data_IF_905388594854
#
_entry.id   IF_905388594854
#
_cell.length_a   1.000
_cell.length_b   1.000
_cell.length_c   1.000
_cell.angle_alpha   90.00
_cell.angle_beta   90.00
_cell.angle_gamma   90.00
#
_symmetry.space_group_name_H-M   'P 1'
#
loop_
_entity.id
_entity.type
_entity.pdbx_description
1 polymer ?
#
# COMPACT_ATOMS: atom_id res chain seq x y z
N UNK A 1 -7.06 22.72 9.22
CA UNK A 1 -5.98 22.15 8.72
C UNK A 1 -6.24 21.73 7.21
N UNK A 2 -5.68 21.53 6.03
CA UNK A 2 -6.01 21.07 5.14
C UNK A 2 -6.89 20.04 4.92
N UNK A 3 -7.67 19.56 4.19
CA UNK A 3 -8.29 18.57 3.90
C UNK A 3 -7.72 17.52 3.17
N UNK A 4 -7.37 16.41 3.87
CA UNK A 4 -7.01 15.16 3.40
C UNK A 4 -7.97 14.08 2.39
N UNK A 5 -7.70 14.42 1.31
CA UNK A 5 -8.81 13.57 0.39
C UNK A 5 -7.33 11.97 0.38
N UNK A 6 -8.28 10.76 0.24
CA UNK A 6 -7.27 9.74 0.59
C UNK A 6 -8.06 8.65 -0.29
N UNK A 7 -7.11 8.36 -2.00
CA UNK A 7 -7.67 7.09 -2.36
C UNK A 7 -6.98 5.97 -2.29
N UNK A 8 -8.27 5.01 -2.03
CA UNK A 8 -7.66 3.37 -1.42
C UNK A 8 -8.71 2.55 -1.91
N UNK A 9 -8.57 1.41 -1.51
CA UNK A 9 -9.82 -0.12 -1.16
C UNK A 9 -9.35 -0.23 -0.11
N UNK A 10 -10.30 -1.20 0.16
CA UNK A 10 -10.00 -1.73 2.04
C UNK A 10 -9.07 -2.30 1.87
N UNK A 11 -9.47 -3.82 0.57
CA UNK A 11 -8.13 -4.97 0.67
C UNK A 11 -6.75 -4.61 1.03
N UNK A 12 -6.00 -3.06 0.34
CA UNK A 12 -5.15 -3.09 0.09
C UNK A 12 -4.43 -2.50 1.54
N UNK A 13 -3.11 -3.72 1.59
CA UNK A 13 -2.40 -3.57 3.04
C UNK A 13 -1.27 -2.57 3.07
N UNK A 14 -0.73 -1.75 1.70
CA UNK A 14 0.05 -0.53 1.72
C UNK A 14 -1.45 0.89 1.98
N UNK A 15 -2.51 0.71 1.89
CA UNK A 15 -3.69 1.31 2.31
C UNK A 15 -3.78 1.29 3.97
N UNK A 16 -3.59 -0.26 4.34
CA UNK A 16 -3.74 -0.11 5.83
C UNK A 16 -2.47 0.62 6.51
N UNK A 17 -0.98 0.56 5.99
CA UNK A 17 0.05 0.90 6.21
C UNK A 17 -0.05 2.89 6.59
N UNK A 18 -1.08 3.41 5.62
CA UNK A 18 -1.41 4.92 5.15
C UNK A 18 -2.55 5.17 6.86
N UNK A 19 -3.66 4.37 6.81
CA UNK A 19 -4.45 4.37 7.59
C UNK A 19 -4.02 4.32 9.25
N UNK A 20 -3.03 3.31 9.38
CA UNK A 20 -2.02 3.30 10.59
C UNK A 20 -1.60 4.65 11.11
N UNK A 21 -0.93 5.41 10.35
CA UNK A 21 -0.45 6.07 10.41
C UNK A 21 -1.47 7.72 10.69
N UNK A 22 -2.79 7.45 9.69
CA UNK A 22 -3.35 8.19 10.20
C UNK A 22 -4.22 8.29 11.73
N UNK A 23 -4.29 7.40 11.69
CA UNK A 23 -4.58 6.64 13.42
C UNK A 23 -3.51 7.54 14.49
N UNK A 24 -2.31 7.21 13.84
CA UNK A 24 -1.38 7.52 14.88
C UNK A 24 -1.10 9.08 15.37
N UNK A 25 -1.18 10.08 14.24
CA UNK A 25 -1.46 11.13 14.35
C UNK A 25 -2.49 11.72 14.68
N UNK A 26 -3.68 10.92 14.59
CA UNK A 26 -5.01 11.48 15.34
C UNK A 26 -5.86 12.19 13.67
N UNK A 27 -5.26 12.22 12.68
CA UNK A 27 -5.46 12.99 11.34
C UNK A 27 -6.79 12.30 10.75
N UNK A 28 -7.50 13.40 10.68
CA UNK A 28 -8.76 13.14 9.94
C UNK A 28 -8.38 13.07 8.27
N UNK A 29 -9.40 12.25 7.41
CA UNK A 29 -9.23 12.58 6.18
C UNK A 29 -10.42 11.99 5.33
N UNK A 30 -11.12 12.28 4.26
CA UNK A 30 -11.86 11.86 3.33
C UNK A 30 -11.35 10.30 2.44
N UNK A 31 -12.13 9.67 2.70
CA UNK A 31 -12.05 8.35 2.00
C UNK A 31 -12.76 8.70 0.73
N UNK A 32 -12.12 8.21 -0.92
CA UNK A 32 -12.30 7.69 -1.88
C UNK A 32 -11.86 6.46 -2.30
N UNK A 33 -12.75 5.39 -2.54
CA UNK A 33 -12.78 4.38 -2.67
C UNK A 33 -12.64 4.36 -4.26
N UNK A 34 -11.64 3.74 -4.87
CA UNK A 34 -10.68 3.47 -6.51
C UNK A 34 -11.16 1.93 -5.98
N UNK A 35 -10.88 1.47 -7.42
CA UNK A 35 -11.12 -0.03 -8.22
C UNK A 35 -9.53 -0.40 -7.56
N UNK A 36 -10.05 -1.66 -7.04
CA UNK A 36 -8.78 -2.62 -6.95
C UNK A 36 -7.87 -3.04 -7.50
N UNK A 37 -8.50 -2.88 -9.18
CA UNK A 37 -7.59 -3.24 -10.60
C UNK A 37 -7.74 -2.09 -11.49
N UNK A 38 -7.44 -2.00 -12.72
CA UNK A 38 -7.56 -1.37 -14.29
C UNK A 38 -8.98 -1.51 -14.26
N UNK A 39 -9.33 -0.73 -15.54
CA UNK A 39 -9.31 0.80 -15.24
C UNK A 39 -9.67 1.57 -13.95
N UNK A 40 -8.88 2.48 -13.80
CA UNK A 40 -8.61 3.51 -12.65
C UNK A 40 -8.87 4.75 -13.09
N UNK A 41 -9.68 5.02 -14.45
CA UNK A 41 -10.63 6.60 -15.06
C UNK A 41 -10.07 7.79 -14.15
N UNK A 42 -10.89 7.95 -13.02
CA UNK A 42 -10.36 8.74 -12.01
C UNK A 42 -9.07 9.14 -11.18
N UNK A 43 -8.14 8.18 -11.09
CA UNK A 43 -6.90 7.98 -10.13
C UNK A 43 -5.80 8.20 -11.67
N UNK A 44 -5.79 8.04 -12.45
CA UNK A 44 -4.90 7.53 -13.73
C UNK A 44 -4.39 9.29 -14.03
N UNK A 45 -5.26 10.21 -14.34
CA UNK A 45 -5.14 11.60 -14.83
C UNK A 45 -4.60 12.62 -13.43
N UNK A 46 -5.04 12.38 -12.16
CA UNK A 46 -4.60 12.54 -11.12
C UNK A 46 -3.39 12.43 -10.97
N UNK A 47 -2.93 11.23 -11.01
CA UNK A 47 -1.40 10.65 -10.64
C UNK A 47 -0.41 10.69 -12.16
N UNK A 48 -0.66 11.34 -12.94
CA UNK A 48 0.06 10.75 -13.90
C UNK A 48 0.11 9.62 -14.53
N UNK A 49 -0.40 8.79 -14.18
CA UNK A 49 -0.62 7.48 -14.57
C UNK A 49 -0.12 6.51 -13.53
N UNK A 50 0.41 6.79 -12.48
CA UNK A 50 0.57 5.90 -10.93
C UNK A 50 -0.65 5.48 -10.89
N UNK A 51 -0.59 3.94 -11.06
CA UNK A 51 -1.52 3.12 -10.86
C UNK A 51 -1.71 2.10 -9.28
N UNK A 52 -0.56 2.29 -8.39
CA UNK A 52 -0.56 1.79 -7.33
C UNK A 52 -1.52 2.70 -6.41
N UNK A 53 -1.54 1.79 -5.38
CA UNK A 53 -2.60 2.26 -4.04
C UNK A 53 -1.69 2.23 -3.00
N UNK A 54 -2.00 3.40 -1.89
CA UNK A 54 -2.72 4.54 -1.65
C UNK A 54 -2.17 5.41 -2.68
N UNK A 55 -3.17 6.51 -2.54
CA UNK A 55 -2.57 7.88 -3.05
C UNK A 55 -3.49 9.03 -2.04
N UNK A 56 -2.31 10.43 -1.63
CA UNK A 56 -3.33 11.06 -0.91
C UNK A 56 -3.18 12.38 -1.80
N UNK A 57 -4.31 12.99 -1.47
CA UNK A 57 -4.52 14.37 -1.73
C UNK A 57 -4.32 15.37 -0.85
N UNK A 58 -3.67 17.05 -1.01
CA UNK A 58 -3.82 17.97 0.09
C UNK A 58 -3.29 18.86 -0.54
N UNK A 59 -5.43 19.80 -1.06
CA UNK A 59 -5.15 20.82 -2.00
C UNK A 59 -5.10 20.68 -3.25
N UNK A 60 -3.85 21.16 -3.87
CA UNK A 60 -3.70 21.00 -5.38
C UNK A 60 -2.85 19.90 -5.40
N UNK A 61 -1.85 19.40 -4.62
CA UNK A 61 -0.99 17.97 -4.15
C UNK A 61 -1.37 16.95 -4.15
N UNK A 62 -0.97 15.99 -4.99
CA UNK A 62 -0.82 14.61 -4.70
C UNK A 62 0.44 13.84 -4.97
N UNK A 63 0.20 12.79 -4.00
CA UNK A 63 1.19 12.28 -3.07
C UNK A 63 1.34 10.83 -3.38
N UNK A 64 1.71 10.03 -4.22
CA UNK A 64 2.18 8.23 -4.42
C UNK A 64 2.96 8.12 -3.58
N UNK A 65 2.80 6.81 -3.21
CA UNK A 65 3.75 5.70 -2.79
C UNK A 65 4.01 5.92 -1.30
N UNK A 66 3.89 4.78 -0.29
CA UNK A 66 4.03 5.37 0.82
C UNK A 66 4.58 5.50 1.62
N UNK A 67 5.77 5.41 1.50
CA UNK A 67 7.05 5.96 2.05
C UNK A 67 7.29 7.77 1.59
N UNK A 68 6.80 8.01 0.62
CA UNK A 68 6.68 9.64 0.27
C UNK A 68 5.13 10.60 0.76
N UNK A 69 4.17 9.29 0.96
CA UNK A 69 3.53 9.86 1.75
C UNK A 69 3.68 10.13 3.52
N UNK A 70 4.26 9.06 3.82
CA UNK A 70 4.62 9.12 5.95
C UNK A 70 5.65 10.22 4.92
N UNK A 71 6.73 10.16 4.75
CA UNK A 71 7.52 11.57 4.87
C UNK A 71 6.90 13.04 4.76
N UNK A 72 5.53 13.21 3.68
CA UNK A 72 5.02 14.41 3.58
C UNK A 72 3.96 14.68 5.12
N UNK A 73 3.19 13.68 5.37
CA UNK A 73 2.21 13.40 6.59
C UNK A 73 3.50 13.86 7.94
N UNK A 74 4.53 13.10 8.22
CA UNK A 74 5.54 13.50 9.14
C UNK A 74 5.70 15.25 9.00
N UNK A 75 6.38 15.61 7.79
CA UNK A 75 6.67 17.02 7.37
C UNK A 75 5.32 18.16 7.77
N UNK A 76 4.26 17.22 7.66
CA UNK A 76 3.36 18.16 7.65
C UNK A 76 2.65 18.79 9.26
N UNK A 77 3.08 17.69 9.67
CA UNK A 77 1.84 17.25 11.03
C UNK A 77 3.40 15.96 12.31
N UNK A 78 3.92 17.03 12.54
CA UNK A 78 5.01 16.77 13.36
C UNK A 78 5.44 16.08 14.41
N UNK A 79 3.26 16.09 15.04
CA UNK A 79 3.38 15.67 16.29
C UNK A 79 2.08 14.82 16.31
N UNK A 80 2.04 13.40 16.48
CA UNK A 80 3.57 12.81 17.43
C UNK A 80 4.34 12.18 16.56
N UNK A 81 5.22 12.34 16.26
CA UNK A 81 6.51 11.86 15.15
C UNK A 81 6.20 10.20 15.60
N UNK A 82 6.31 10.01 13.98
CA UNK A 82 6.71 8.53 13.89
C UNK A 82 8.04 8.04 14.12
N UNK A 83 8.87 8.65 14.31
CA UNK A 83 10.68 8.79 14.79
C UNK A 83 10.94 8.89 16.22
N UNK A 84 10.20 7.90 16.86
CA UNK A 84 10.45 8.81 18.25
C UNK A 84 11.96 8.36 18.84
N UNK A 85 12.96 8.81 19.23
CA UNK A 85 14.24 9.21 19.72
C UNK A 85 14.76 9.54 18.49
N UNK A 86 14.92 10.08 17.50
CA UNK A 86 15.73 10.67 16.21
C UNK A 86 15.53 9.09 15.12
N UNK A 87 15.27 7.96 15.88
CA UNK A 87 15.38 6.69 15.15
C UNK A 87 14.84 6.54 13.19
N UNK A 88 15.15 8.15 13.11
CA UNK A 88 14.68 7.79 11.63
C UNK A 88 14.86 6.72 10.75
N UNK A 89 16.27 6.94 10.40
CA UNK A 89 16.95 5.81 9.64
C UNK A 89 16.39 4.07 9.91
N UNK A 90 16.69 3.78 11.05
CA UNK A 90 16.59 2.50 11.36
C UNK A 90 15.10 2.50 11.12
N UNK A 91 13.94 3.14 11.58
CA UNK A 91 12.32 2.93 10.99
C UNK A 91 12.49 2.92 9.47
N UNK A 92 13.28 3.48 8.48
CA UNK A 92 12.97 3.29 6.98
C UNK A 92 13.96 2.24 6.67
N UNK A 93 15.05 1.52 6.88
CA UNK A 93 15.43 0.39 6.58
C UNK A 93 14.73 -0.72 7.48
N UNK A 94 14.00 -0.91 8.62
CA UNK A 94 12.72 -2.11 8.83
C UNK A 94 11.67 -1.42 7.54
N UNK A 95 11.13 -0.21 7.20
CA UNK A 95 10.21 0.13 6.51
C UNK A 95 10.63 -0.79 5.16
N UNK A 96 11.75 -0.54 4.82
CA UNK A 96 12.58 -1.27 2.87
C UNK A 96 12.51 -2.60 3.54
N UNK A 97 12.77 -3.19 4.42
CA UNK A 97 12.58 -4.40 4.82
C UNK A 97 11.54 -5.58 4.66
N UNK A 98 10.48 -4.86 5.27
CA UNK A 98 9.02 -5.28 5.21
C UNK A 98 8.38 -5.14 3.99
N UNK A 99 8.70 -4.30 3.35
CA UNK A 99 7.67 -3.57 2.35
C UNK A 99 8.26 -4.55 1.07
N UNK A 100 9.61 -5.04 0.83
CA UNK A 100 10.22 -5.33 -0.48
C UNK A 100 10.62 -7.13 -0.08
N UNK A 101 11.01 -7.88 1.18
CA UNK A 101 11.19 -8.07 1.47
C UNK A 101 10.12 -9.43 2.20
N UNK A 102 10.03 -9.12 3.75
CA UNK A 102 8.98 -9.63 4.63
C UNK A 102 7.84 -10.04 3.26
N UNK A 103 6.80 -8.89 2.49
CA UNK A 103 5.79 -8.38 2.34
C UNK A 103 5.79 -9.45 0.74
N UNK A 104 6.83 -9.82 0.20
CA UNK A 104 6.95 -10.70 -0.58
C UNK A 104 7.06 -11.91 0.01
N UNK A 105 7.26 -12.86 1.08
CA UNK A 105 7.14 -13.63 1.53
C UNK A 105 5.78 -13.94 1.95
N UNK A 106 5.00 -12.77 2.74
CA UNK A 106 3.66 -12.70 3.09
C UNK A 106 2.66 -13.12 2.42
N UNK A 107 3.00 -12.40 1.06
CA UNK A 107 2.07 -12.59 0.14
C UNK A 107 1.75 -13.59 -0.19
N UNK A 108 3.05 -14.59 -0.79
CA UNK A 108 3.13 -15.61 -1.26
C UNK A 108 2.47 -16.99 -0.98
N UNK A 109 2.60 -16.49 0.99
CA UNK A 109 1.33 -17.48 1.85
C UNK A 109 -0.05 -16.73 1.84
N UNK A 110 0.05 -15.74 2.18
CA UNK A 110 -1.43 -15.31 1.67
C UNK A 110 -2.16 -15.89 0.65
N UNK A 111 -1.71 -15.59 -0.65
CA UNK A 111 -2.13 -15.72 -2.17
C UNK A 111 -2.08 -17.12 -2.33
N UNK A 112 -1.48 -18.06 -1.83
CA UNK A 112 -1.09 -19.53 -1.55
C UNK A 112 -2.27 -19.79 -1.10
N UNK A 113 -2.38 -19.22 -0.01
CA UNK A 113 -3.65 -20.24 0.81
C UNK A 113 -5.36 -19.94 0.87
N UNK A 114 -5.73 -18.81 -0.08
CA UNK A 114 -6.77 -18.06 -0.79
C UNK A 114 -6.80 -18.68 -2.09
N UNK A 115 -5.92 -18.95 -2.35
CA UNK A 115 -6.06 -19.26 -4.38
C UNK A 115 -7.11 -19.65 -4.46
N UNK A 116 -7.93 -20.35 -4.69
CA UNK A 116 -9.05 -21.03 -5.10
C UNK A 116 -10.42 -19.95 -4.56
N UNK A 117 -9.79 -19.03 -3.95
CA UNK A 117 -10.90 -17.82 -3.65
C UNK A 117 -11.09 -16.63 -4.07
N UNK A 118 -9.57 -16.39 -4.92
CA UNK A 118 -9.24 -15.01 -5.42
C UNK A 118 -9.61 -14.93 -6.66
N UNK A 119 -10.19 -13.53 -7.20
CA UNK A 119 -11.14 -12.73 -8.29
C UNK A 119 -10.20 -13.68 -9.43
N UNK A 120 -10.48 -14.24 -10.74
CA UNK A 120 -9.98 -14.16 -11.86
C UNK A 120 -9.24 -12.90 -12.39
N UNK A 121 -9.57 -11.92 -12.70
CA UNK A 121 -9.51 -10.57 -13.31
C UNK A 121 -8.61 -9.80 -12.27
N UNK A 122 -9.03 -10.20 -10.98
CA UNK A 122 -7.96 -9.43 -9.42
C UNK A 122 -6.31 -10.00 -10.07
N UNK A 123 -6.51 -11.07 -10.55
CA UNK A 123 -5.09 -12.14 -10.57
C UNK A 123 -4.15 -11.36 -11.58
N UNK A 124 -5.19 -11.55 -12.41
CA UNK A 124 -4.76 -10.88 -13.94
C UNK A 124 -4.29 -9.80 -14.00
N UNK A 125 -4.33 -8.70 -13.27
CA UNK A 125 -4.54 -7.30 -13.09
C UNK A 125 -2.96 -7.29 -12.25
N UNK A 126 -3.26 -7.99 -10.87
CA UNK A 126 -2.07 -8.65 -10.35
C UNK A 126 -0.77 -9.02 -10.88
N UNK A 127 -0.69 -10.10 -11.95
CA UNK A 127 0.45 -10.78 -12.39
C UNK A 127 0.62 -9.61 -13.79
N UNK A 128 0.05 -8.75 -14.28
CA UNK A 128 0.40 -7.70 -15.34
C UNK A 128 0.80 -6.85 -14.53
N UNK A 129 0.48 -6.07 -13.17
CA UNK A 129 1.40 -4.98 -12.62
C UNK A 129 2.62 -5.43 -11.68
N UNK A 130 2.72 -7.06 -12.02
CA UNK A 130 4.17 -7.58 -11.14
C UNK A 130 4.98 -7.80 -12.47
N UNK A 131 4.85 -7.52 -13.91
CA UNK A 131 5.45 -7.75 -14.95
C UNK A 131 5.54 -9.45 -15.02
N UNK A 132 4.60 -10.60 -14.57
CA UNK A 132 4.27 -12.02 -15.06
C UNK A 132 5.34 -12.31 -13.76
N UNK A 133 6.02 -11.47 -12.45
CA UNK A 133 6.52 -12.10 -11.48
C UNK A 133 5.49 -13.18 -10.59
N UNK A 134 4.20 -13.06 -10.59
CA UNK A 134 3.30 -13.32 -9.94
C UNK A 134 2.54 -15.00 -10.66
N UNK A 135 2.98 -15.99 -9.85
CA UNK A 135 2.89 -17.12 -9.82
C UNK A 135 1.62 -17.57 -8.68
N UNK A 136 0.42 -17.96 -9.12
CA UNK A 136 -0.17 -18.29 -8.14
C UNK A 136 -0.24 -19.93 -7.68
N UNK A 137 0.05 -21.10 -8.77
CA UNK A 137 0.10 -22.27 -8.69
C UNK A 137 1.51 -22.92 -7.99
N UNK A 138 2.01 -22.25 -8.15
CA UNK A 138 3.81 -21.96 -7.03
C UNK A 138 3.37 -21.82 -6.04
N UNK A 139 2.75 -20.79 -5.47
CA UNK A 139 2.41 -20.10 -4.20
C UNK A 139 1.91 -20.97 -3.33
N UNK A 140 0.97 -21.30 -3.94
CA UNK A 140 -0.11 -22.56 -3.41
C UNK A 140 0.50 -23.68 -3.16
N UNK A 141 1.48 -24.18 -4.23
CA UNK A 141 2.53 -25.65 -3.56
C UNK A 141 3.65 -25.43 -2.56
N UNK A 142 3.86 -24.50 -2.29
CA UNK A 142 4.67 -23.71 -1.06
C UNK A 142 4.26 -23.03 0.00
N UNK A 143 2.89 -23.15 -0.12
CA UNK A 143 2.47 -22.90 1.98
C UNK A 143 2.50 -23.53 2.32
N UNK A 144 2.62 -24.80 2.13
CA UNK A 144 3.11 -25.67 3.64
C UNK A 144 4.45 -25.46 4.04
N UNK A 145 5.04 -24.94 3.55
CA UNK A 145 7.08 -25.22 3.46
C UNK A 145 6.78 -23.20 4.14
N UNK A 146 6.09 -22.56 3.71
CA UNK A 146 5.84 -20.87 4.26
C UNK A 146 5.48 -21.06 5.68
N UNK A 147 5.24 -21.72 5.95
CA UNK A 147 4.38 -22.27 7.55
C UNK A 147 5.39 -22.43 8.95
N UNK A 148 6.74 -23.10 8.35
CA UNK A 148 8.22 -23.24 9.33
C UNK A 148 8.81 -21.87 9.41
#
# INVERSE_FOLDING_TARGET
MPEIIYHHYPKSTFAQKVRTVFGLKGLAWRSVIIPDRMPKPDLMPLTGGYRSTPVIQIGADVYCDTQCIICELERRFPEPTLFPGGREGLAWCLGFWTDKVFYTTAVALVFGAVADKLDPGYVEDRIEHRGGALDIEKMKAEVPQNRD
#
